data_IF_268881474348
#
_entry.id   IF_268881474348
#
_cell.length_a   1.000
_cell.length_b   1.000
_cell.length_c   1.000
_cell.angle_alpha   90.00
_cell.angle_beta   90.00
_cell.angle_gamma   90.00
#
_symmetry.space_group_name_H-M   'P 1'
#
loop_
_entity.id
_entity.type
_entity.pdbx_description
1 polymer ?
#
# COMPACT_ATOMS: atom_id res chain seq x y z
N UNK A 1 4.72 3.02 -10.66
CA UNK A 1 3.75 3.34 -10.85
C UNK A 1 3.70 4.12 -12.49
N UNK A 2 2.28 4.48 -13.28
CA UNK A 2 3.06 5.19 -14.38
C UNK A 2 3.80 6.21 -14.53
N UNK A 3 3.51 7.16 -13.32
CA UNK A 3 4.54 8.38 -12.47
C UNK A 3 5.89 8.26 -13.40
N UNK A 4 6.20 6.66 -12.64
CA UNK A 4 7.96 6.66 -12.55
C UNK A 4 8.50 6.76 -14.03
N UNK A 5 7.47 5.85 -15.23
CA UNK A 5 7.96 5.65 -16.68
C UNK A 5 7.71 7.09 -16.98
N UNK A 6 7.36 8.64 -16.79
CA UNK A 6 7.48 10.11 -17.28
C UNK A 6 9.30 10.28 -16.60
N UNK A 7 9.31 10.16 -15.63
CA UNK A 7 10.26 10.17 -14.89
C UNK A 7 11.73 9.66 -15.49
N UNK A 8 11.31 8.39 -15.90
CA UNK A 8 12.45 7.73 -16.48
C UNK A 8 12.52 8.14 -18.04
N UNK A 9 11.52 8.29 -18.63
CA UNK A 9 11.13 8.61 -20.00
C UNK A 9 12.13 10.49 -20.26
N UNK A 10 11.75 10.99 -18.97
CA UNK A 10 12.20 12.53 -19.08
C UNK A 10 13.99 12.17 -18.78
N UNK A 11 13.89 11.33 -18.17
CA UNK A 11 16.07 11.10 -17.87
C UNK A 11 16.48 10.74 -19.44
N UNK A 12 15.63 9.74 -19.82
CA UNK A 12 16.54 9.24 -20.98
C UNK A 12 16.76 10.33 -22.07
N UNK A 13 15.43 11.01 -22.04
CA UNK A 13 15.64 11.83 -23.50
C UNK A 13 16.80 13.17 -23.03
N UNK A 14 16.92 13.61 -21.61
CA UNK A 14 17.99 14.38 -21.34
C UNK A 14 18.73 13.56 -21.75
N UNK A 15 19.29 12.52 -21.35
CA UNK A 15 20.59 11.57 -21.43
C UNK A 15 20.81 11.21 -23.13
N UNK A 16 19.68 11.61 -24.40
CA UNK A 16 19.84 11.63 -25.26
C UNK A 16 20.44 12.75 -25.94
N UNK A 17 20.26 13.83 -25.51
CA UNK A 17 20.27 14.95 -25.82
C UNK A 17 21.57 15.84 -25.26
N UNK A 18 22.30 15.03 -23.98
CA UNK A 18 23.45 15.50 -23.56
C UNK A 18 24.79 14.62 -23.88
N UNK A 19 24.06 13.35 -24.70
CA UNK A 19 25.63 12.34 -24.82
C UNK A 19 25.83 13.06 -26.27
N UNK A 20 27.37 12.64 -26.62
CA UNK A 20 27.76 12.92 -27.50
C UNK A 20 28.76 11.31 -28.17
N UNK A 21 28.44 10.71 -27.75
CA UNK A 21 28.94 9.34 -28.91
C UNK A 21 27.72 8.50 -29.39
N UNK A 22 27.92 8.20 -30.57
CA UNK A 22 26.44 7.75 -31.39
C UNK A 22 26.53 6.08 -30.73
N UNK A 23 27.47 5.51 -30.01
CA UNK A 23 26.75 4.31 -29.36
C UNK A 23 25.90 4.24 -28.01
N UNK A 24 26.09 5.21 -27.25
CA UNK A 24 25.05 5.57 -25.81
C UNK A 24 24.09 6.25 -27.01
N UNK A 25 24.01 7.15 -27.89
CA UNK A 25 22.77 7.34 -28.50
C UNK A 25 21.75 6.51 -28.84
N UNK A 26 22.70 5.46 -29.24
CA UNK A 26 21.59 4.35 -30.27
C UNK A 26 21.10 3.61 -28.42
N UNK A 27 21.82 3.29 -27.75
CA UNK A 27 21.60 2.86 -26.46
C UNK A 27 20.50 3.21 -25.79
N UNK A 28 20.59 4.66 -25.68
CA UNK A 28 18.99 5.21 -25.02
C UNK A 28 17.99 5.36 -25.87
N UNK A 29 17.84 5.51 -26.84
CA UNK A 29 17.21 5.36 -28.28
C UNK A 29 16.49 4.33 -27.91
N UNK A 30 17.34 2.97 -27.89
CA UNK A 30 17.01 1.54 -27.55
C UNK A 30 15.77 1.37 -26.09
N UNK A 31 16.22 2.05 -25.01
CA UNK A 31 16.08 2.14 -23.79
C UNK A 31 14.54 2.71 -23.72
N UNK A 32 14.55 4.12 -24.08
CA UNK A 32 13.18 5.04 -24.90
C UNK A 32 12.46 3.89 -25.38
N UNK A 33 12.58 3.15 -26.69
CA UNK A 33 11.60 2.53 -27.41
C UNK A 33 11.25 1.06 -26.36
N UNK A 34 11.77 0.76 -25.17
CA UNK A 34 11.38 -0.12 -24.38
C UNK A 34 10.86 0.45 -23.02
N UNK A 35 10.74 1.52 -22.70
CA UNK A 35 10.15 2.06 -21.68
C UNK A 35 9.07 2.84 -22.30
N UNK A 36 8.88 3.27 -23.69
CA UNK A 36 7.49 3.40 -23.90
C UNK A 36 6.44 1.98 -24.44
N UNK A 37 7.43 0.67 -25.19
CA UNK A 37 6.40 -0.29 -24.80
C UNK A 37 5.92 -0.80 -23.62
N UNK A 38 6.86 -0.70 -22.39
CA UNK A 38 5.85 -1.41 -21.23
C UNK A 38 4.84 -0.16 -20.24
N UNK A 39 5.33 1.13 -21.02
CA UNK A 39 4.24 1.98 -20.72
C UNK A 39 2.91 1.88 -20.88
N UNK A 40 2.71 1.48 -22.73
CA UNK A 40 1.93 1.39 -23.38
C UNK A 40 0.68 0.04 -22.71
N UNK A 41 1.93 -1.30 -21.67
CA UNK A 41 1.15 -2.22 -21.47
C UNK A 41 0.89 -1.93 -19.92
N UNK A 42 1.17 -1.16 -19.29
CA UNK A 42 0.82 -0.42 -18.15
C UNK A 42 -0.27 0.66 -18.28
N UNK A 43 -0.49 0.94 -19.14
CA UNK A 43 -2.00 1.70 -19.70
C UNK A 43 -2.98 1.02 -20.34
N UNK A 44 -2.64 -0.19 -20.62
CA UNK A 44 -3.49 -1.23 -21.19
C UNK A 44 -3.76 -2.28 -19.33
N UNK A 45 -3.26 -2.39 -18.47
CA UNK A 45 -3.69 -2.97 -17.37
C UNK A 45 -4.77 -1.86 -16.43
N UNK A 46 -5.90 -2.96 -16.33
CA UNK A 46 -6.86 -2.17 -15.34
C UNK A 46 -6.26 -2.16 -14.17
N UNK A 47 -5.59 -2.74 -13.41
CA UNK A 47 -5.12 -2.77 -12.20
C UNK A 47 -4.05 -1.90 -11.97
N UNK A 48 -3.29 -1.63 -12.62
CA UNK A 48 -2.24 -0.38 -12.72
C UNK A 48 -3.11 1.06 -13.17
N UNK A 49 -4.26 0.83 -13.91
CA UNK A 49 -4.69 2.40 -13.89
C UNK A 49 -5.49 2.82 -13.08
N UNK A 50 -6.05 1.62 -12.03
CA UNK A 50 -7.10 2.10 -11.45
C UNK A 50 -6.14 2.08 -9.83
N UNK A 51 -4.59 1.31 -9.58
CA UNK A 51 -4.04 1.62 -8.64
C UNK A 51 -2.69 2.81 -8.26
N UNK A 52 -3.09 3.49 -10.19
CA UNK A 52 -2.68 4.98 -10.12
C UNK A 52 -3.75 6.06 -9.82
N UNK A 53 -4.85 5.89 -10.15
CA UNK A 53 -6.47 6.51 -10.07
C UNK A 53 -6.37 6.70 -8.66
N UNK A 54 -6.15 5.64 -7.50
CA UNK A 54 -6.52 5.80 -6.22
C UNK A 54 -5.27 5.81 -5.52
N UNK A 55 -4.11 6.90 -6.04
CA UNK A 55 -2.76 7.47 -5.43
C UNK A 55 -3.26 8.72 -5.36
N UNK A 56 -3.52 9.03 -3.53
CA UNK A 56 -3.74 10.60 -3.11
C UNK A 56 -2.99 11.37 -3.89
N UNK A 57 -1.74 11.93 -4.26
CA UNK A 57 -0.74 12.56 -5.07
C UNK A 57 -1.49 13.14 -6.43
N UNK A 58 -2.05 12.29 -7.23
CA UNK A 58 -2.35 12.51 -8.54
C UNK A 58 -3.56 12.01 -8.95
N UNK A 59 -4.14 11.35 -8.88
CA UNK A 59 -5.31 10.84 -8.51
C UNK A 59 -5.44 10.56 -10.26
N UNK A 60 -6.90 11.17 -11.05
CA UNK A 60 -7.30 11.02 -12.30
C UNK A 60 -6.34 12.30 -13.16
N UNK A 61 -5.95 13.31 -11.87
CA UNK A 61 -5.42 14.36 -12.96
C UNK A 61 -3.80 13.94 -13.13
N UNK A 62 -3.30 13.10 -13.49
CA UNK A 62 -2.25 11.98 -13.90
C UNK A 62 -2.88 11.59 -15.32
N UNK A 63 -3.60 11.38 -15.99
CA UNK A 63 -4.27 10.82 -16.82
C UNK A 63 -4.72 11.79 -17.45
N UNK A 64 -5.31 13.07 -17.15
CA UNK A 64 -5.77 14.37 -17.48
C UNK A 64 -4.86 14.90 -18.12
N UNK A 65 -3.89 15.19 -17.41
CA UNK A 65 -2.32 15.96 -17.93
C UNK A 65 -1.17 14.90 -18.94
N UNK A 66 -1.14 13.89 -18.92
CA UNK A 66 -0.27 13.19 -19.42
C UNK A 66 -0.98 12.08 -20.09
N UNK A 67 -1.84 11.59 -20.65
CA UNK A 67 -2.86 10.37 -20.78
C UNK A 67 -4.29 10.53 -21.21
N UNK A 68 -4.64 12.18 -21.97
CA UNK A 68 -5.87 12.43 -22.27
C UNK A 68 -6.68 11.36 -22.75
N UNK A 69 -6.20 10.48 -23.38
CA UNK A 69 -6.70 9.19 -24.15
C UNK A 69 -7.35 8.27 -23.38
N UNK A 70 -6.63 8.02 -22.68
CA UNK A 70 -7.05 6.67 -21.37
C UNK A 70 -7.93 7.60 -19.95
N UNK A 71 -8.21 8.95 -19.83
CA UNK A 71 -8.62 9.72 -18.63
C UNK A 71 -10.47 8.84 -19.29
N UNK A 72 -10.65 8.92 -19.99
CA UNK A 72 -12.28 8.33 -19.93
C UNK A 72 -12.18 7.20 -19.41
N UNK A 73 -11.52 6.21 -19.81
CA UNK A 73 -11.55 4.75 -19.32
C UNK A 73 -11.12 4.60 -17.97
N UNK A 74 -9.54 5.16 -17.65
CA UNK A 74 -9.83 5.67 -16.47
C UNK A 74 -10.91 5.76 -15.26
N UNK A 75 -11.57 6.63 -15.79
CA UNK A 75 -12.88 7.44 -15.24
C UNK A 75 -13.97 6.16 -15.09
N UNK A 76 -13.78 5.60 -16.14
CA UNK A 76 -15.01 4.76 -16.29
C UNK A 76 -14.74 3.28 -14.99
N UNK A 77 -13.92 3.13 -15.66
CA UNK A 77 -13.34 1.53 -14.72
C UNK A 77 -13.03 1.74 -13.07
N UNK A 78 -13.01 3.15 -12.32
CA UNK A 78 -12.91 3.73 -10.87
C UNK A 78 -13.87 3.43 -10.57
N UNK A 79 -15.17 4.22 -11.57
CA UNK A 79 -16.51 4.40 -11.01
C UNK A 79 -17.28 3.36 -10.90
N UNK A 80 -17.26 2.29 -11.68
CA UNK A 80 -17.69 1.22 -12.28
C UNK A 80 -17.57 0.11 -11.10
N UNK A 81 -16.01 0.19 -10.54
CA UNK A 81 -15.59 -0.78 -9.43
C UNK A 81 -16.15 0.01 -8.07
N UNK A 82 -16.47 1.17 -7.57
CA UNK A 82 -16.80 2.06 -6.89
C UNK A 82 -18.05 1.56 -6.78
N UNK A 83 -19.25 1.61 -7.34
CA UNK A 83 -20.20 1.04 -7.95
C UNK A 83 -20.30 0.00 -7.23
N UNK A 84 -20.05 -1.03 -7.58
CA UNK A 84 -19.61 -2.65 -7.89
C UNK A 84 -19.55 -3.20 -6.12
N UNK A 85 -18.58 -2.10 -5.57
CA UNK A 85 -18.02 -2.26 -3.54
C UNK A 85 -18.78 -1.65 -2.87
N UNK A 86 -19.46 -0.44 -3.69
CA UNK A 86 -20.75 0.10 -2.76
C UNK A 86 -21.96 -0.40 -2.74
N UNK A 87 -22.09 -1.43 -3.63
CA UNK A 87 -23.46 -2.39 -4.06
C UNK A 87 -23.19 -3.21 -2.73
N UNK A 88 -22.10 -4.01 -3.15
CA UNK A 88 -21.41 -5.58 -2.47
C UNK A 88 -21.80 -4.71 -0.57
N UNK A 89 -21.18 -3.59 -0.13
CA UNK A 89 -21.43 -3.45 1.13
C UNK A 89 -23.17 -2.62 1.97
N UNK A 90 -23.83 -2.71 0.90
CA UNK A 90 -25.14 -2.36 1.65
C UNK A 90 -25.70 -3.75 1.38
N UNK A 91 -25.26 -4.52 0.53
CA UNK A 91 -26.19 -6.08 0.62
C UNK A 91 -25.74 -6.91 1.98
N UNK A 92 -24.00 -6.54 2.05
CA UNK A 92 -23.40 -7.29 3.50
C UNK A 92 -24.38 -6.74 4.60
N UNK A 93 -24.62 -5.41 4.49
CA UNK A 93 -25.00 -4.84 6.10
C UNK A 93 -26.99 -5.31 6.02
N UNK A 94 -27.66 -5.52 5.26
CA UNK A 94 -29.03 -5.85 4.80
C UNK A 94 -28.70 -7.76 5.17
N UNK A 95 -28.24 -8.06 5.19
CA UNK A 95 -27.89 -9.98 5.51
C UNK A 95 -27.59 -10.08 6.78
N UNK A 96 -27.02 -8.94 7.47
CA UNK A 96 -27.15 -9.11 9.11
C UNK A 96 -28.38 -8.52 10.06
N UNK A 97 -29.45 -9.69 9.96
CA UNK A 97 -30.13 -9.39 10.81
C UNK A 97 -30.78 -8.16 12.01
N UNK A 98 -31.53 -7.91 12.09
CA UNK A 98 -31.42 -6.95 13.53
C UNK A 98 -31.03 -7.42 14.69
N UNK A 99 -29.81 -6.72 14.96
CA UNK A 99 -29.18 -7.04 16.77
C UNK A 99 -29.86 -6.25 17.33
N UNK A 100 -30.78 -6.77 18.34
CA UNK A 100 -32.03 -6.27 19.14
C UNK A 100 -30.81 -4.91 20.54
N UNK A 101 -31.34 -3.59 20.17
CA UNK A 101 -30.62 -2.90 21.20
C UNK A 101 -30.04 -3.17 22.34
N UNK A 102 -28.58 -2.97 22.69
CA UNK A 102 -27.87 -3.08 23.48
C UNK A 102 -28.85 -2.63 24.75
N UNK A 103 -29.89 -3.39 26.15
CA UNK A 103 -29.64 -3.25 26.98
C UNK A 103 -29.58 -2.38 27.99
N UNK A 104 -29.87 -0.85 28.12
CA UNK A 104 -29.21 0.24 28.92
C UNK A 104 -29.72 0.25 30.58
N UNK A 105 -28.76 -1.13 31.01
CA UNK A 105 -28.80 -1.57 32.57
C UNK A 105 -28.84 0.44 32.82
N UNK A 106 -30.45 0.53 33.16
CA UNK A 106 -30.13 2.06 34.39
C UNK A 106 -29.39 1.51 35.31
N UNK A 107 -28.21 2.59 35.33
CA UNK A 107 -27.56 2.77 36.67
C UNK A 107 -27.98 4.54 36.62
N UNK A 108 -28.81 4.56 38.00
CA UNK A 108 -29.35 5.66 38.73
C UNK A 108 -28.09 6.17 39.03
N UNK A 109 -28.01 8.17 38.97
CA UNK A 109 -27.02 8.80 39.26
C UNK A 109 -27.04 9.51 39.15
N UNK A 110 -27.48 10.99 39.98
CA UNK A 110 -27.15 12.16 39.84
C UNK A 110 -27.39 12.69 38.62
N UNK A 111 -28.43 13.42 38.56
CA UNK A 111 -28.87 14.34 37.44
C UNK A 111 -28.10 15.62 36.96
N UNK A 112 -26.65 16.03 36.60
CA UNK A 112 -26.22 17.12 35.73
C UNK A 112 -27.20 17.64 34.62
N UNK A 113 -27.71 19.21 35.14
CA UNK A 113 -29.00 19.79 34.52
C UNK A 113 -28.54 20.79 32.85
N UNK A 114 -27.57 19.77 32.27
CA UNK A 114 -26.56 20.31 30.84
C UNK A 114 -27.71 20.22 30.13
N UNK A 115 -28.45 19.17 30.43
CA UNK A 115 -28.69 18.04 28.70
C UNK A 115 -30.34 18.85 28.53
N UNK A 116 -30.82 19.80 28.43
CA UNK A 116 -31.74 20.48 28.35
C UNK A 116 -31.76 21.33 26.93
N UNK A 117 -30.99 21.46 26.25
CA UNK A 117 -30.76 22.68 25.18
C UNK A 117 -29.94 21.73 24.31
N UNK A 118 -30.72 21.47 22.91
CA UNK A 118 -30.14 20.98 21.61
C UNK A 118 -29.72 22.24 20.83
N UNK A 119 -28.70 22.47 21.25
CA UNK A 119 -28.07 23.82 20.81
C UNK A 119 -27.73 23.53 19.21
N UNK A 120 -28.35 22.60 18.61
CA UNK A 120 -27.80 22.16 17.17
C UNK A 120 -29.15 22.02 16.53
N UNK A 121 -29.58 22.68 15.78
CA UNK A 121 -30.96 22.18 14.94
C UNK A 121 -30.32 21.05 13.83
N UNK A 122 -30.90 19.74 13.68
CA UNK A 122 -30.49 19.01 12.72
C UNK A 122 -30.42 19.46 11.36
N UNK A 123 -28.54 18.91 11.13
CA UNK A 123 -28.55 19.80 10.02
C UNK A 123 -29.40 19.41 8.68
N UNK A 124 -30.24 20.06 7.91
CA UNK A 124 -30.98 20.13 6.93
C UNK A 124 -29.58 18.62 6.04
N UNK A 125 -30.00 17.89 5.79
CA UNK A 125 -29.24 16.95 4.89
C UNK A 125 -29.01 17.44 3.57
N UNK A 126 -27.93 18.30 3.73
CA UNK A 126 -27.16 18.77 2.43
C UNK A 126 -26.72 17.15 1.21
N UNK A 127 -27.24 17.14 0.18
CA UNK A 127 -26.94 15.96 -1.07
C UNK A 127 -25.72 15.57 -0.06
N UNK A 128 -25.54 14.02 0.47
CA UNK A 128 -24.14 13.71 0.62
C UNK A 128 -23.57 13.50 -1.01
N UNK A 129 -22.33 14.53 -0.91
CA UNK A 129 -22.02 14.44 -1.90
C UNK A 129 -21.33 12.91 -2.41
N UNK A 130 -21.17 12.35 -3.38
CA UNK A 130 -20.78 11.09 -3.62
C UNK A 130 -19.24 11.30 -3.12
N UNK A 131 -19.30 9.78 -2.16
CA UNK A 131 -17.40 9.70 -1.82
C UNK A 131 -16.48 9.84 -3.13
N UNK A 132 -16.73 9.19 -4.22
CA UNK A 132 -15.88 9.68 -5.39
C UNK A 132 -15.63 10.78 -5.85
N UNK A 133 -16.91 11.41 -6.02
CA UNK A 133 -17.03 13.16 -6.72
C UNK A 133 -15.64 13.82 -5.22
N UNK A 134 -15.77 13.67 -4.07
CA UNK A 134 -15.33 14.10 -3.08
C UNK A 134 -13.83 13.88 -3.45
N UNK A 135 -13.48 12.91 -3.41
CA UNK A 135 -11.95 12.29 -3.71
C UNK A 135 -11.54 12.76 -4.77
N UNK A 136 -12.05 12.98 -5.86
CA UNK A 136 -11.69 13.13 -7.36
C UNK A 136 -11.82 14.94 -7.38
N UNK A 137 -12.52 15.49 -6.82
CA UNK A 137 -12.40 17.39 -6.28
C UNK A 137 -11.19 17.66 -5.96
N UNK A 138 -10.37 16.66 -5.48
CA UNK A 138 -8.85 17.19 -4.25
C UNK A 138 -8.69 17.09 -3.19
N UNK A 139 -10.32 17.07 -2.54
CA UNK A 139 -10.02 17.36 -1.36
C UNK A 139 -9.11 16.51 -0.52
N UNK A 140 -8.38 16.88 0.44
CA UNK A 140 -7.37 16.39 0.96
C UNK A 140 -6.11 15.84 0.24
N UNK A 141 -5.42 16.71 -0.70
CA UNK A 141 -4.58 16.43 -1.67
C UNK A 141 -3.44 16.48 -1.03
N UNK A 142 -2.59 15.32 -0.94
CA UNK A 142 -0.95 15.60 -0.74
C UNK A 142 -0.10 15.79 -1.46
N UNK A 143 1.04 16.37 -1.38
CA UNK A 143 2.31 16.84 -2.46
C UNK A 143 2.98 15.42 -2.82
N UNK A 144 3.53 15.99 -4.03
CA UNK A 144 3.91 14.24 -4.69
C UNK A 144 5.25 13.95 -4.11
N UNK A 145 5.80 15.10 -3.05
CA UNK A 145 6.70 14.74 -2.73
C UNK A 145 6.67 13.71 -1.29
N UNK A 146 5.32 13.33 -1.10
CA UNK A 146 4.81 12.22 -0.06
C UNK A 146 4.32 10.92 -0.64
N UNK A 147 4.59 10.90 -1.53
CA UNK A 147 3.83 9.45 -3.07
C UNK A 147 4.22 8.18 -1.82
N UNK A 148 5.15 7.86 -0.92
CA UNK A 148 5.27 6.60 -0.70
C UNK A 148 4.42 6.55 1.00
N UNK A 149 3.59 7.01 1.45
CA UNK A 149 2.78 7.07 2.56
C UNK A 149 1.06 6.64 1.47
N UNK A 150 0.96 6.68 0.60
CA UNK A 150 -0.06 6.17 -0.23
C UNK A 150 -1.15 5.26 0.86
N UNK A 151 -0.75 4.24 1.08
CA UNK A 151 -1.48 3.31 1.93
C UNK A 151 -1.78 3.68 3.49
N UNK A 152 -0.99 4.38 4.08
CA UNK A 152 -0.96 4.97 5.31
C UNK A 152 -1.91 6.26 5.12
N UNK A 153 -2.00 6.82 4.40
CA UNK A 153 -3.10 8.01 3.81
C UNK A 153 -4.34 7.63 3.42
N UNK A 154 -4.78 6.78 3.50
CA UNK A 154 -5.86 5.54 3.33
C UNK A 154 -6.46 5.12 4.40
N UNK A 155 -5.25 4.45 5.13
CA UNK A 155 -5.97 4.45 6.88
C UNK A 155 -6.12 5.49 7.86
N UNK A 156 -5.81 6.62 7.31
CA UNK A 156 -6.27 7.23 8.43
C UNK A 156 -7.38 8.12 7.91
N UNK A 157 -7.55 8.33 6.24
CA UNK A 157 -8.96 8.68 5.80
C UNK A 157 -10.05 7.61 5.47
N UNK A 158 -9.67 6.17 6.40
CA UNK A 158 -10.64 5.37 5.65
C UNK A 158 -11.88 5.79 6.19
N UNK A 159 -12.42 6.37 7.09
CA UNK A 159 -13.46 6.80 8.00
C UNK A 159 -14.42 7.93 6.75
N UNK A 160 -13.87 8.81 6.06
CA UNK A 160 -13.81 9.89 5.18
C UNK A 160 -14.10 8.93 3.62
N UNK A 161 -13.56 7.93 3.76
CA UNK A 161 -14.11 7.49 2.11
C UNK A 161 -14.14 5.89 2.86
N UNK A 162 -14.94 5.00 3.06
CA UNK A 162 -15.22 4.23 3.47
C UNK A 162 -15.21 2.54 2.24
N UNK A 163 -15.44 3.05 1.10
CA UNK A 163 -15.55 2.26 -0.07
C UNK A 163 -14.34 2.00 -1.07
N UNK A 164 -13.59 3.57 -0.92
CA UNK A 164 -12.50 4.02 -1.48
C UNK A 164 -11.17 3.57 -1.47
N UNK A 165 -11.18 3.48 0.20
CA UNK A 165 -10.12 2.51 1.51
C UNK A 165 -10.08 1.72 1.07
N UNK A 166 -11.45 0.64 0.86
CA UNK A 166 -11.22 -1.01 0.73
C UNK A 166 -10.57 -0.80 -0.95
N UNK A 167 -11.04 -0.38 -1.86
CA UNK A 167 -10.87 -0.50 -3.27
C UNK A 167 -8.76 -0.11 -3.15
N UNK A 168 -8.40 0.67 -2.61
CA UNK A 168 -7.38 1.21 -2.00
C UNK A 168 -6.39 0.05 -1.81
N UNK A 169 -6.91 -0.39 -0.55
CA UNK A 169 -6.39 -1.85 -0.14
C UNK A 169 -6.22 -2.97 -0.47
N UNK A 170 -7.07 -2.98 -1.75
CA UNK A 170 -6.90 -4.43 -2.67
C UNK A 170 -6.00 -3.65 -3.75
N UNK A 171 -6.30 -2.75 -4.62
CA UNK A 171 -4.97 -2.65 -5.60
C UNK A 171 -3.75 -1.73 -5.22
N UNK A 172 -3.54 -1.10 -4.35
CA UNK A 172 -2.13 -0.59 -3.77
C UNK A 172 -1.36 -1.66 -2.88
N UNK A 173 -1.63 -2.46 -2.44
CA UNK A 173 -1.60 -3.27 -1.46
C UNK A 173 -0.43 -4.34 -2.47
N UNK A 174 -1.28 -4.75 -3.66
CA UNK A 174 -0.54 -5.48 -5.08
C UNK A 174 0.89 -5.05 -5.27
N UNK A 175 1.80 -6.02 -4.88
CA UNK A 175 3.32 -5.89 -5.31
C UNK A 175 3.51 -5.70 -6.71
N UNK A 176 3.80 -4.95 -7.26
CA UNK A 176 4.48 -4.65 -8.36
C UNK A 176 5.46 -5.55 -9.27
N UNK A 177 5.72 -6.08 -8.66
CA UNK A 177 6.70 -7.54 -9.14
C UNK A 177 6.87 -8.69 -7.89
N UNK A 178 7.67 -9.60 -8.87
CA UNK A 178 7.50 -11.02 -8.66
C UNK A 178 8.79 -11.04 -7.44
N UNK A 179 9.44 -10.14 -7.37
CA UNK A 179 11.02 -9.95 -6.79
C UNK A 179 10.21 -9.98 -5.23
N UNK A 180 9.03 -10.39 -4.72
CA UNK A 180 9.22 -10.32 -3.05
C UNK A 180 8.48 -11.73 -2.96
N UNK A 181 8.20 -12.51 -3.79
CA UNK A 181 8.07 -13.54 -3.63
C UNK A 181 9.55 -14.86 -4.36
N UNK A 182 9.51 -14.07 -5.03
CA UNK A 182 11.55 -14.73 -5.34
C UNK A 182 12.40 -14.71 -4.04
N UNK A 183 12.29 -13.70 -3.53
CA UNK A 183 12.65 -13.68 -1.99
C UNK A 183 12.01 -14.27 -1.14
N UNK A 184 10.66 -14.66 -0.95
CA UNK A 184 10.65 -16.15 -0.10
C UNK A 184 10.65 -17.35 -0.55
N UNK A 185 11.01 -17.21 -1.82
CA UNK A 185 11.46 -18.40 -2.45
C UNK A 185 13.12 -18.94 -2.02
N UNK A 186 13.76 -17.89 -2.10
CA UNK A 186 15.46 -17.91 -1.61
C UNK A 186 15.31 -18.00 -0.44
N UNK A 187 14.87 -17.76 0.61
CA UNK A 187 14.78 -17.78 2.00
C UNK A 187 14.09 -19.21 2.46
N UNK A 188 13.35 -19.70 1.74
CA UNK A 188 12.57 -21.10 1.63
C UNK A 188 13.69 -22.26 1.23
N UNK A 189 14.68 -21.57 -0.18
CA UNK A 189 16.04 -22.52 -0.28
C UNK A 189 16.86 -22.56 0.36
N UNK A 190 16.86 -21.74 1.06
CA UNK A 190 17.93 -21.62 2.73
C UNK A 190 17.36 -22.19 3.40
N UNK A 191 16.17 -22.63 3.99
CA UNK A 191 15.31 -23.41 4.84
C UNK A 191 15.43 -24.78 4.40
N UNK A 192 15.42 -25.11 3.57
CA UNK A 192 15.54 -26.17 2.75
C UNK A 192 16.65 -26.88 2.77
N UNK A 193 17.90 -26.57 2.39
CA UNK A 193 19.20 -26.63 2.19
C UNK A 193 20.46 -27.26 3.19
N UNK A 194 21.19 -28.22 2.62
CA UNK A 194 22.07 -28.91 3.03
C UNK A 194 21.98 -30.13 4.48
N UNK A 195 21.51 -29.95 5.63
CA UNK A 195 21.04 -31.18 6.35
C UNK A 195 19.66 -31.07 6.92
N UNK A 196 18.44 -30.28 6.27
CA UNK A 196 17.63 -30.96 6.78
C UNK A 196 16.09 -31.29 5.33
N UNK A 197 16.55 -32.19 4.36
CA UNK A 197 15.84 -32.38 3.40
C UNK A 197 14.55 -33.15 3.07
N UNK A 198 13.94 -33.46 4.81
CA UNK A 198 13.39 -34.11 4.99
C UNK A 198 11.77 -33.08 5.34
N UNK A 199 12.20 -32.03 5.30
CA UNK A 199 11.09 -31.19 6.35
C UNK A 199 9.55 -31.12 5.14
N UNK A 200 8.39 -31.51 5.86
CA UNK A 200 6.80 -31.37 5.27
C UNK A 200 7.01 -29.82 4.86
N UNK A 201 5.88 -29.89 3.65
CA UNK A 201 5.83 -28.29 2.78
C UNK A 201 5.51 -27.25 4.49
N UNK A 202 4.75 -28.06 4.70
CA UNK A 202 3.53 -27.36 5.96
C UNK A 202 4.82 -26.67 6.79
N UNK A 203 5.98 -27.31 7.39
CA UNK A 203 7.33 -26.90 8.08
C UNK A 203 7.68 -25.88 7.56
N UNK A 204 8.16 -26.13 6.31
CA UNK A 204 8.83 -24.84 5.35
C UNK A 204 8.21 -23.69 5.09
N UNK A 205 6.77 -24.13 5.12
CA UNK A 205 6.25 -22.86 5.04
C UNK A 205 6.31 -21.66 6.60
N UNK A 206 5.72 -22.99 7.72
CA UNK A 206 6.22 -22.04 8.96
C UNK A 206 7.00 -21.06 9.04
N UNK A 207 8.59 -21.73 8.75
CA UNK A 207 9.30 -21.41 9.13
C UNK A 207 9.90 -20.40 8.28
N UNK A 208 9.51 -20.16 7.13
CA UNK A 208 9.90 -19.45 5.96
C UNK A 208 9.04 -18.03 6.36
N UNK A 209 7.63 -18.13 6.84
CA UNK A 209 6.44 -17.12 7.18
C UNK A 209 6.91 -16.61 8.35
N UNK A 210 7.20 -17.26 9.82
CA UNK A 210 8.03 -16.54 11.09
C UNK A 210 9.20 -16.03 10.84
N UNK A 211 10.07 -16.46 9.94
CA UNK A 211 11.27 -15.83 9.51
C UNK A 211 11.00 -14.61 8.95
N UNK A 212 10.13 -14.48 7.86
CA UNK A 212 9.57 -13.17 6.90
C UNK A 212 9.26 -12.09 7.93
N UNK A 213 8.33 -12.68 9.10
CA UNK A 213 7.25 -11.82 10.17
C UNK A 213 8.58 -11.44 11.15
N UNK A 214 9.54 -11.91 12.12
CA UNK A 214 10.75 -11.52 12.15
C UNK A 214 11.25 -10.53 11.74
N UNK A 215 12.27 -10.70 10.47
CA UNK A 215 12.77 -9.73 9.33
C UNK A 215 11.79 -8.69 9.59
N UNK A 216 10.64 -8.31 9.36
CA UNK A 216 9.47 -7.02 9.18
C UNK A 216 9.16 -6.46 10.72
N UNK A 217 10.17 -6.90 11.91
CA UNK A 217 10.33 -6.71 13.39
C UNK A 217 8.76 -6.97 13.93
N UNK A 218 7.92 -7.67 13.68
CA UNK A 218 7.17 -8.56 14.59
C UNK A 218 7.52 -9.17 15.42
N UNK A 219 7.14 -8.56 16.87
CA UNK A 219 7.75 -9.11 18.13
C UNK A 219 6.32 -10.29 18.50
N UNK A 220 6.84 -11.40 17.99
CA UNK A 220 5.94 -12.74 19.36
C UNK A 220 5.70 -12.13 20.33
N UNK A 221 4.15 -12.35 20.94
CA UNK A 221 3.67 -11.81 22.21
C UNK A 221 2.98 -13.14 22.72
N UNK A 222 2.75 -13.03 24.46
CA UNK A 222 1.99 -13.79 24.86
C UNK A 222 2.77 -15.48 24.78
N UNK A 223 2.00 -16.25 23.80
CA UNK A 223 2.68 -18.17 24.28
C UNK A 223 4.24 -17.74 23.99
N UNK A 224 4.39 -16.82 22.96
CA UNK A 224 5.88 -17.37 22.36
C UNK A 224 6.67 -16.06 22.97
N UNK A 225 6.62 -15.60 24.08
CA UNK A 225 7.17 -14.68 25.21
C UNK A 225 8.81 -15.25 24.71
N UNK A 226 8.99 -16.52 25.53
CA UNK A 226 10.11 -17.37 25.54
C UNK A 226 11.24 -17.02 24.39
N UNK A 227 10.19 -17.22 23.13
CA UNK A 227 11.15 -17.42 21.69
C UNK A 227 11.62 -15.73 21.71
N UNK A 228 10.53 -15.47 21.75
CA UNK A 228 11.04 -13.46 22.01
C UNK A 228 12.31 -12.96 22.55
N UNK A 229 12.40 -13.87 23.83
CA UNK A 229 13.72 -13.53 24.81
C UNK A 229 14.63 -14.20 23.85
N UNK A 230 14.72 -15.04 23.68
CA UNK A 230 16.07 -15.64 22.74
C UNK A 230 16.67 -14.86 21.61
N UNK A 231 14.95 -14.57 20.84
CA UNK A 231 15.66 -13.55 19.86
C UNK A 231 16.39 -12.62 20.19
N UNK A 232 15.81 -11.74 20.95
CA UNK A 232 16.56 -10.67 21.20
C UNK A 232 17.66 -10.51 22.14
N UNK A 233 18.14 -11.75 22.60
CA UNK A 233 19.41 -12.37 23.36
C UNK A 233 20.46 -12.33 22.45
N UNK A 234 19.98 -12.84 21.35
CA UNK A 234 21.30 -13.11 19.63
C UNK A 234 21.38 -11.91 19.04
N UNK A 235 19.92 -11.35 19.21
CA UNK A 235 20.70 -9.95 18.14
C UNK A 235 21.36 -9.28 19.12
N UNK A 236 21.11 -9.03 20.10
CA UNK A 236 21.99 -7.86 21.24
C UNK A 236 23.57 -9.13 21.25
N UNK A 237 23.66 -10.06 21.31
CA UNK A 237 25.09 -10.55 20.57
C UNK A 237 25.46 -10.45 19.13
N UNK A 238 24.78 -10.27 18.56
CA UNK A 238 25.34 -10.44 16.76
C UNK A 238 25.75 -8.53 16.64
N UNK A 239 24.85 -8.00 17.71
CA UNK A 239 25.49 -6.63 17.57
C UNK A 239 27.06 -6.50 18.39
N UNK A 240 26.82 -6.76 19.14
CA UNK A 240 28.05 -7.01 20.10
C UNK A 240 29.40 -7.66 19.23
N UNK A 241 29.18 -8.12 18.42
CA UNK A 241 30.05 -9.06 17.79
C UNK A 241 30.55 -8.43 16.80
N UNK A 242 29.83 -7.54 15.99
CA UNK A 242 29.14 -6.31 14.75
C UNK A 242 30.81 -5.70 15.14
N UNK A 243 29.95 -4.67 16.19
CA UNK A 243 30.92 -3.33 17.35
C UNK A 243 31.92 -3.94 17.44
N UNK A 244 32.53 -5.41 17.80
CA UNK A 244 34.01 -5.74 17.81
C UNK A 244 34.59 -6.08 16.41
N UNK A 245 33.90 -6.62 16.02
CA UNK A 245 34.49 -6.65 14.19
C UNK A 245 34.93 -5.00 13.75
N UNK A 246 34.14 -4.15 14.36
CA UNK A 246 34.57 -2.47 13.61
C UNK A 246 35.69 -2.15 14.30
N UNK A 247 35.70 -2.22 15.50
CA UNK A 247 36.71 -1.83 16.34
C UNK A 247 38.13 -2.28 16.22
N UNK A 248 37.61 -3.59 15.50
CA UNK A 248 39.10 -4.37 15.51
C UNK A 248 39.87 -3.67 14.01
N UNK A 249 39.40 -3.73 13.45
CA UNK A 249 38.77 -2.79 11.51
C UNK A 249 39.82 -1.68 12.00
N UNK A 250 39.08 -0.93 12.54
CA UNK A 250 39.81 0.87 12.77
C UNK A 250 41.13 0.79 13.51
N UNK A 251 41.17 -0.13 14.71
CA UNK A 251 42.50 -0.28 15.12
C UNK A 251 44.16 -0.81 14.15
N UNK A 252 43.61 -1.17 13.07
CA UNK A 252 44.48 -1.59 11.60
C UNK A 252 44.77 -0.85 10.83
N UNK A 253 44.32 0.55 10.89
CA UNK A 253 45.00 1.65 9.94
C UNK A 253 45.61 2.90 11.23
#
# INVERSE_FOLDING_TARGET
MISDYQCLMSFINEKIESCTEPEFKNMFNKMLSKTKTYLDEALDCDAIVIATALNPCFRLSIFQAWFPSHYSRAHKLLQDLYNEKKEELTASTQSKGPVPPPEKKQVEGSKRLVHQFDFFPNAVEAPVEDELTIYLGGKWKVPSEEEGDSLKWWKEHSREFPVLALLARDFLACCATSASVERCFSAAADTCCTDRGSLAAKTIERCVSSHQWLVQGLQPDGAFETAQDVINQATQQKARDKARKAMAQTSKL
#
